data_IF_457565460057
#
_entry.id   IF_457565460057
#
_cell.length_a   1.000
_cell.length_b   1.000
_cell.length_c   1.000
_cell.angle_alpha   90.00
_cell.angle_beta   90.00
_cell.angle_gamma   90.00
#
_symmetry.space_group_name_H-M   'P 1'
#
loop_
_entity.id
_entity.type
_entity.pdbx_description
1 polymer ?
#
# COMPACT_ATOMS: atom_id res chain seq x y z
N UNK A 1 -15.31 2.01 21.80
CA UNK A 1 -15.45 0.95 22.13
C UNK A 1 -15.98 0.38 23.29
N UNK A 2 -15.13 0.55 24.82
CA UNK A 2 -14.94 0.76 25.91
C UNK A 2 -16.28 1.17 26.38
N UNK A 3 -17.03 2.31 26.63
CA UNK A 3 -18.18 3.17 26.97
C UNK A 3 -18.93 2.28 26.27
N UNK A 4 -19.50 2.24 24.98
CA UNK A 4 -20.05 1.29 24.34
C UNK A 4 -20.18 0.08 24.91
N UNK A 5 -19.64 -0.65 25.31
CA UNK A 5 -19.76 -1.89 25.70
C UNK A 5 -20.22 -1.77 27.24
N UNK A 6 -19.48 -0.94 27.99
CA UNK A 6 -20.14 -0.79 29.40
C UNK A 6 -21.85 -0.24 29.33
N UNK A 7 -21.90 0.29 28.30
CA UNK A 7 -23.49 0.93 28.17
C UNK A 7 -24.67 -0.44 27.78
N UNK A 8 -23.51 -1.18 27.14
CA UNK A 8 -24.33 -2.53 26.86
C UNK A 8 -25.22 -3.67 27.62
N UNK A 9 -23.55 -3.36 28.38
CA UNK A 9 -23.38 -4.25 29.75
C UNK A 9 -24.43 -3.55 30.92
N UNK A 10 -25.05 -2.19 30.96
CA UNK A 10 -26.14 -1.74 31.66
C UNK A 10 -24.80 -1.40 33.27
N UNK A 11 -23.79 -1.08 32.82
CA UNK A 11 -23.00 -0.99 33.46
C UNK A 11 -22.35 0.86 33.44
N UNK A 12 -21.77 1.18 34.42
CA UNK A 12 -21.23 2.97 34.33
C UNK A 12 -20.48 3.45 32.75
N UNK A 13 -21.17 3.94 32.44
CA UNK A 13 -20.54 4.57 31.33
C UNK A 13 -20.39 6.25 31.19
N UNK A 14 -19.63 6.88 29.95
CA UNK A 14 -19.60 7.91 29.72
C UNK A 14 -19.92 8.47 28.69
N UNK A 15 -20.83 8.74 28.25
CA UNK A 15 -22.05 9.21 26.96
C UNK A 15 -20.71 10.85 26.61
N UNK A 16 -20.13 11.70 27.15
CA UNK A 16 -19.60 12.57 27.16
C UNK A 16 -18.62 11.95 26.02
N UNK A 17 -17.48 11.03 26.59
CA UNK A 17 -16.54 10.23 26.35
C UNK A 17 -16.82 9.85 24.65
N UNK A 18 -17.67 9.04 24.51
CA UNK A 18 -18.73 8.84 23.27
C UNK A 18 -18.57 9.38 22.30
N UNK A 19 -19.53 10.92 22.65
CA UNK A 19 -19.65 11.45 21.59
C UNK A 19 -18.38 12.53 21.22
N UNK A 20 -17.75 12.74 22.10
CA UNK A 20 -15.99 13.24 21.85
C UNK A 20 -15.06 11.82 20.91
N UNK A 21 -15.34 10.83 20.93
CA UNK A 21 -14.94 9.87 20.34
C UNK A 21 -15.13 10.07 18.88
N UNK A 22 -16.50 10.16 18.75
CA UNK A 22 -17.10 10.30 17.20
C UNK A 22 -16.80 11.63 16.69
N UNK A 23 -16.86 12.95 17.45
CA UNK A 23 -16.44 14.12 17.08
C UNK A 23 -14.80 14.20 16.64
N UNK A 24 -13.74 13.06 17.19
CA UNK A 24 -12.36 13.23 16.56
C UNK A 24 -12.34 12.31 15.05
N UNK A 25 -13.87 11.22 15.40
CA UNK A 25 -13.51 10.28 13.98
C UNK A 25 -14.32 11.48 12.61
N UNK A 26 -15.08 11.98 12.93
CA UNK A 26 -15.81 12.95 12.21
C UNK A 26 -15.05 14.23 11.39
N UNK A 27 -13.66 14.91 12.40
CA UNK A 27 -12.99 15.46 12.20
C UNK A 27 -11.76 14.88 11.26
N UNK A 28 -11.75 13.94 10.96
CA UNK A 28 -11.15 13.36 10.21
C UNK A 28 -11.76 12.71 8.76
N UNK A 29 -12.86 12.66 8.78
CA UNK A 29 -13.37 12.19 7.53
C UNK A 29 -12.85 13.69 6.29
N UNK A 30 -12.33 12.82 5.18
CA UNK A 30 -11.82 13.68 4.29
C UNK A 30 -12.73 13.61 2.80
N UNK A 31 -14.06 12.83 2.79
CA UNK A 31 -14.80 12.75 1.44
C UNK A 31 -14.55 11.46 0.96
N UNK A 32 -16.44 11.21 0.15
CA UNK A 32 -16.23 9.91 -0.65
C UNK A 32 -15.90 8.31 0.12
N UNK A 33 -16.24 8.24 1.51
CA UNK A 33 -15.76 6.78 2.42
C UNK A 33 -14.43 7.24 2.87
N UNK A 34 -13.76 8.11 3.05
CA UNK A 34 -12.10 8.48 2.91
C UNK A 34 -11.96 9.09 4.35
N UNK A 35 -11.00 8.48 5.20
CA UNK A 35 -10.47 9.43 6.17
C UNK A 35 -8.86 9.21 6.42
N UNK A 36 -8.65 10.86 7.08
CA UNK A 36 -7.48 11.03 7.65
C UNK A 36 -7.09 10.08 8.56
N UNK A 37 -5.72 9.32 8.90
CA UNK A 37 -5.50 8.69 9.80
C UNK A 37 -4.79 9.52 10.85
N UNK A 38 -5.38 10.60 11.67
CA UNK A 38 -4.59 11.76 12.54
C UNK A 38 -4.28 12.88 11.57
N UNK A 39 -3.69 13.99 11.90
CA UNK A 39 -3.28 15.06 11.55
C UNK A 39 -2.73 15.34 10.15
N UNK A 40 -2.10 13.98 9.69
CA UNK A 40 -1.33 14.12 8.60
C UNK A 40 -1.92 14.08 7.26
N UNK A 41 -2.66 13.89 7.06
CA UNK A 41 -4.04 13.47 6.17
C UNK A 41 -3.37 11.77 5.29
N UNK A 42 -2.67 10.85 6.76
CA UNK A 42 -2.58 10.18 5.87
C UNK A 42 -3.87 9.02 5.45
N UNK A 43 -4.10 8.22 4.35
CA UNK A 43 -4.31 7.11 3.92
C UNK A 43 -3.68 6.03 4.06
N UNK A 44 -3.94 4.66 4.78
CA UNK A 44 -3.19 3.50 4.43
C UNK A 44 -4.58 2.41 5.10
N UNK A 45 -4.31 1.07 5.06
CA UNK A 45 -5.05 0.07 6.01
C UNK A 45 -5.64 0.74 7.20
N UNK A 46 -4.96 1.32 8.38
CA UNK A 46 -6.06 2.05 9.28
C UNK A 46 -7.12 2.56 9.21
N UNK A 47 -7.50 3.37 7.80
CA UNK A 47 -8.96 3.77 7.25
C UNK A 47 -9.83 2.29 7.13
N UNK A 48 -9.45 1.13 6.49
CA UNK A 48 -9.93 -0.13 6.44
C UNK A 48 -10.13 -0.65 8.16
N UNK A 49 -9.13 -1.28 8.92
CA UNK A 49 -9.67 -1.84 10.02
C UNK A 49 -8.92 -1.07 11.08
N UNK A 50 -9.11 -0.01 11.23
CA UNK A 50 -9.87 0.94 12.29
C UNK A 50 -10.97 1.82 11.87
N UNK A 51 -10.72 2.79 11.22
CA UNK A 51 -11.43 3.83 11.19
C UNK A 51 -12.73 2.97 10.71
N UNK A 52 -13.09 2.77 9.73
CA UNK A 52 -13.87 1.80 9.37
C UNK A 52 -14.93 0.64 10.45
N UNK A 53 -13.65 -0.34 10.78
CA UNK A 53 -13.64 -1.12 11.51
C UNK A 53 -14.55 -0.99 12.78
N UNK A 54 -14.19 0.02 13.69
CA UNK A 54 -14.58 0.12 14.38
C UNK A 54 -16.11 1.29 15.11
N UNK A 55 -16.31 2.04 13.24
CA UNK A 55 -17.47 2.97 13.34
C UNK A 55 -18.64 1.79 12.86
N UNK A 56 -17.98 0.90 12.59
CA UNK A 56 -19.19 -0.38 11.73
C UNK A 56 -19.76 -1.10 13.08
N UNK A 57 -19.02 -1.41 14.46
CA UNK A 57 -18.86 -1.79 15.47
C UNK A 57 -19.70 -1.30 16.22
N UNK A 58 -19.77 0.30 15.76
CA UNK A 58 -20.58 0.95 16.63
C UNK A 58 -21.61 0.58 16.03
N UNK A 59 -22.11 1.14 14.33
CA UNK A 59 -23.66 1.12 14.02
C UNK A 59 -24.19 -0.86 14.53
N UNK A 60 -23.59 -1.78 14.58
CA UNK A 60 -24.39 -3.08 15.30
C UNK A 60 -24.42 -2.90 16.70
N UNK A 61 -23.83 -2.33 17.30
CA UNK A 61 -24.07 -1.98 19.08
C UNK A 61 -24.81 -0.91 18.95
N UNK A 62 -25.10 0.15 19.13
CA UNK A 62 -25.78 2.00 18.73
C UNK A 62 -26.89 2.24 17.57
N UNK A 63 -27.39 0.62 16.81
CA UNK A 63 -28.51 1.66 15.65
C UNK A 63 -29.52 1.57 16.36
N UNK A 64 -29.53 1.21 17.64
CA UNK A 64 -30.96 1.73 18.44
C UNK A 64 -31.25 2.74 18.80
N UNK A 65 -29.95 3.06 19.79
CA UNK A 65 -29.92 4.26 20.48
C UNK A 65 -29.08 5.22 19.55
N UNK A 66 -28.49 5.01 18.80
CA UNK A 66 -28.09 6.17 17.65
C UNK A 66 -28.42 6.04 16.22
N UNK A 67 -29.62 5.56 15.27
CA UNK A 67 -29.97 5.64 14.08
C UNK A 67 -29.33 6.66 13.19
N UNK A 68 -28.93 7.97 13.46
CA UNK A 68 -28.73 9.46 12.83
C UNK A 68 -27.37 8.42 12.43
N UNK A 69 -26.33 8.09 13.40
CA UNK A 69 -24.86 8.50 13.50
C UNK A 69 -24.65 7.20 12.67
N UNK A 70 -25.73 6.00 12.91
CA UNK A 70 -25.45 4.82 12.49
C UNK A 70 -25.32 4.75 10.86
N UNK A 71 -26.04 5.71 10.63
CA UNK A 71 -26.34 5.88 9.30
C UNK A 71 -25.49 6.36 8.37
N UNK A 72 -25.06 7.42 9.01
CA UNK A 72 -23.72 8.19 8.13
C UNK A 72 -22.53 7.25 8.39
N UNK A 73 -22.38 6.62 9.59
CA UNK A 73 -21.48 5.50 8.87
C UNK A 73 -21.71 4.39 8.01
N UNK A 74 -22.51 4.05 8.07
CA UNK A 74 -22.99 3.03 7.30
C UNK A 74 -22.77 3.58 5.85
N UNK A 75 -23.44 4.42 5.34
CA UNK A 75 -23.46 5.31 4.49
C UNK A 75 -21.70 5.60 3.96
N UNK A 76 -20.89 5.97 4.40
CA UNK A 76 -19.09 6.37 4.45
C UNK A 76 -18.83 5.04 4.32
N UNK A 77 -18.92 3.81 5.02
CA UNK A 77 -18.14 2.55 4.50
C UNK A 77 -19.28 2.35 3.28
N UNK A 78 -20.36 2.52 2.38
CA UNK A 78 -20.32 2.01 1.41
C UNK A 78 -19.43 2.91 0.44
N UNK A 79 -19.53 4.21 0.56
CA UNK A 79 -18.72 4.66 -0.31
C UNK A 79 -17.33 4.09 -0.26
N UNK A 80 -16.61 3.84 0.96
CA UNK A 80 -14.97 3.15 0.62
C UNK A 80 -15.22 1.88 0.14
N UNK A 81 -15.97 1.07 0.07
CA UNK A 81 -16.60 -0.23 0.04
C UNK A 81 -15.93 -0.42 -1.47
N UNK A 82 -16.83 0.58 -2.23
CA UNK A 82 -16.73 0.75 -3.56
C UNK A 82 -15.07 0.97 -4.31
N UNK A 83 -14.14 1.59 -3.69
CA UNK A 83 -13.13 1.76 -3.80
C UNK A 83 -12.08 0.86 -3.30
N UNK A 84 -12.39 0.25 -2.09
CA UNK A 84 -11.62 -0.42 -1.20
C UNK A 84 -11.51 -1.86 -1.36
N UNK A 85 -12.61 -2.55 -2.78
CA UNK A 85 -12.60 -3.64 -3.45
C UNK A 85 -11.26 -3.21 -4.52
N UNK A 86 -10.60 -2.87 -4.91
CA UNK A 86 -9.52 -2.38 -5.94
C UNK A 86 -8.01 -2.22 -5.37
N UNK A 87 -8.10 -2.52 -4.06
CA UNK A 87 -6.92 -2.90 -3.31
C UNK A 87 -6.84 -4.46 -3.34
N UNK A 88 -7.47 -5.04 -4.12
CA UNK A 88 -8.04 -6.60 -3.44
C UNK A 88 -7.39 -7.55 -5.18
N UNK A 89 -6.70 -8.35 -5.30
CA UNK A 89 -6.82 -9.35 -6.72
C UNK A 89 -7.56 -10.11 -6.75
N UNK A 90 -7.84 -10.59 -7.81
CA UNK A 90 -8.71 -11.86 -8.27
C UNK A 90 -7.90 -13.06 -6.89
N UNK A 91 -6.79 -12.98 -6.52
CA UNK A 91 -6.26 -14.13 -6.05
C UNK A 91 -6.31 -14.34 -4.68
N UNK A 92 -6.91 -13.02 -4.33
CA UNK A 92 -7.02 -12.77 -2.91
C UNK A 92 -5.74 -11.85 -2.41
N UNK A 93 -4.62 -11.90 -3.10
CA UNK A 93 -3.88 -10.79 -2.08
C UNK A 93 -4.02 -8.95 -2.61
N UNK A 94 -3.41 -8.63 -1.98
CA UNK A 94 -3.43 -7.29 -1.88
C UNK A 94 -2.70 -6.18 -2.05
N UNK A 95 -2.81 -5.22 -2.28
CA UNK A 95 -1.34 -3.57 -2.31
C UNK A 95 -1.28 -3.51 -1.34
N UNK A 96 0.16 -4.01 -1.47
CA UNK A 96 1.19 -3.60 0.26
C UNK A 96 1.62 -2.16 0.16
N UNK A 97 0.92 -1.45 1.18
CA UNK A 97 1.06 0.00 1.47
C UNK A 97 0.82 0.73 2.78
N UNK A 98 1.92 1.33 2.93
CA UNK A 98 1.92 1.84 4.41
C UNK A 98 2.47 1.18 5.02
N UNK A 99 2.08 1.80 6.33
CA UNK A 99 2.50 1.04 7.56
C UNK A 99 1.99 -0.46 8.16
N UNK A 100 2.59 -1.38 9.25
CA UNK A 100 1.78 -1.98 9.95
C UNK A 100 1.18 -3.18 9.17
N UNK A 101 2.16 -3.69 7.57
CA UNK A 101 2.01 -4.60 7.14
C UNK A 101 1.56 -5.64 7.96
N UNK A 102 2.43 -6.02 8.57
CA UNK A 102 2.65 -7.12 9.66
C UNK A 102 1.32 -8.17 10.31
N UNK A 103 0.34 -6.76 10.18
CA UNK A 103 -0.87 -7.31 10.62
C UNK A 103 -1.68 -8.18 9.61
N UNK A 104 -1.04 -8.53 8.53
CA UNK A 104 -1.46 -8.93 7.19
C UNK A 104 -2.73 -9.10 7.15
N UNK A 105 -3.83 -10.01 7.32
CA UNK A 105 -5.10 -10.56 7.06
C UNK A 105 -5.96 -9.36 7.74
N UNK A 106 -5.48 -8.92 8.70
CA UNK A 106 -6.42 -7.24 9.11
C UNK A 106 -6.79 -6.76 7.92
N UNK A 107 -6.44 -6.43 6.59
CA UNK A 107 -6.65 -6.03 5.65
C UNK A 107 -8.41 -6.40 4.99
N UNK A 108 -9.06 -7.72 5.47
CA UNK A 108 -10.08 -8.21 5.17
C UNK A 108 -11.01 -7.88 6.62
N UNK A 109 -10.68 -6.93 7.49
CA UNK A 109 -11.77 -7.10 8.95
C UNK A 109 -12.70 -6.01 8.60
N UNK A 110 -12.26 -4.91 7.85
CA UNK A 110 -13.45 -3.71 7.15
C UNK A 110 -14.36 -5.14 6.40
N UNK A 111 -14.36 -5.88 5.93
CA UNK A 111 -15.25 -6.82 4.85
C UNK A 111 -16.31 -7.63 5.87
N UNK A 112 -15.75 -8.06 6.88
CA UNK A 112 -16.06 -8.91 8.02
C UNK A 112 -17.29 -8.07 8.43
N UNK A 113 -17.02 -6.52 9.18
CA UNK A 113 -17.40 -5.01 9.78
C UNK A 113 -18.49 -5.18 9.08
N UNK A 114 -18.49 -5.01 7.76
CA UNK A 114 -19.25 -4.71 6.64
C UNK A 114 -20.86 -6.01 6.89
N UNK A 115 -20.36 -7.06 7.09
CA UNK A 115 -21.64 -8.05 6.84
C UNK A 115 -21.92 -8.56 8.59
N UNK A 116 -21.11 -8.20 9.30
CA UNK A 116 -21.84 -7.95 10.77
C UNK A 116 -22.63 -7.08 11.38
N UNK A 117 -22.30 -5.78 10.60
CA UNK A 117 -23.42 -4.76 10.30
C UNK A 117 -24.28 -4.61 9.84
N UNK A 118 -24.38 -5.67 8.96
CA UNK A 118 -25.71 -5.55 7.89
C UNK A 118 -25.62 -4.25 6.93
N UNK A 119 -24.48 -4.47 6.44
CA UNK A 119 -24.19 -3.48 5.31
C UNK A 119 -24.03 -4.23 4.42
N UNK A 120 -25.48 -3.69 3.42
CA UNK A 120 -25.74 -4.08 2.15
C UNK A 120 -25.00 -3.09 0.96
N UNK A 121 -24.01 -3.54 0.41
CA UNK A 121 -23.08 -2.65 -0.90
C UNK A 121 -22.82 -3.68 -1.74
N UNK A 122 -22.28 -4.45 -1.61
CA UNK A 122 -21.79 -5.60 -2.70
C UNK A 122 -22.77 -7.12 -1.86
N UNK A 123 -22.82 -7.34 -3.71
CA UNK A 123 -23.24 -9.06 -2.69
C UNK A 123 -22.06 -10.01 -1.92
N UNK A 124 -23.12 -10.26 -1.10
CA UNK A 124 -22.36 -11.13 0.01
C UNK A 124 -21.57 -12.33 -0.33
N UNK A 125 -21.83 -12.80 -1.39
CA UNK A 125 -21.25 -13.93 -2.09
C UNK A 125 -19.45 -13.34 -2.75
N UNK A 126 -19.43 -12.23 -2.95
CA UNK A 126 -18.34 -11.74 -3.24
C UNK A 126 -17.62 -11.24 -2.11
N UNK A 127 -18.24 -10.80 -1.24
CA UNK A 127 -17.65 -10.35 -0.10
C UNK A 127 -16.80 -11.54 0.60
N UNK A 128 -17.73 -12.32 0.10
CA UNK A 128 -16.90 -14.37 1.11
C UNK A 128 -16.10 -14.51 0.27
N UNK A 129 -16.23 -14.47 -0.76
CA UNK A 129 -15.09 -14.43 -1.63
C UNK A 129 -13.66 -13.93 -1.48
N UNK A 130 -13.94 -12.51 -1.71
CA UNK A 130 -12.03 -11.78 -0.82
C UNK A 130 -12.19 -11.68 0.09
N UNK A 131 -12.77 -12.11 1.06
CA UNK A 131 -12.24 -12.61 2.82
C UNK A 131 -11.44 -14.23 2.62
N UNK A 132 -12.16 -15.17 1.71
CA UNK A 132 -11.71 -16.30 1.86
C UNK A 132 -10.73 -16.68 0.99
N UNK A 133 -10.47 -15.75 0.01
CA UNK A 133 -9.22 -16.06 -1.51
C UNK A 133 -8.36 -14.93 -0.89
N UNK A 134 -8.17 -14.12 0.24
CA UNK A 134 -7.08 -13.29 0.69
C UNK A 134 -6.64 -14.01 2.39
N UNK A 135 -7.42 -14.81 3.06
CA UNK A 135 -6.95 -15.89 3.93
C UNK A 135 -6.35 -17.22 3.40
N UNK A 136 -6.55 -17.82 2.46
CA UNK A 136 -5.79 -18.84 1.17
C UNK A 136 -4.46 -17.93 0.97
N UNK A 137 -4.56 -17.30 0.58
CA UNK A 137 -3.36 -16.69 0.06
C UNK A 137 -2.40 -16.34 0.81
N UNK A 138 -2.61 -15.94 2.14
CA UNK A 138 -1.69 -15.91 3.46
C UNK A 138 -1.66 -17.05 4.04
N UNK A 139 -1.99 -18.09 3.65
CA UNK A 139 -1.79 -19.56 4.54
C UNK A 139 -1.22 -20.37 3.57
N UNK A 140 -0.91 -19.63 2.31
CA UNK A 140 0.45 -19.94 1.03
C UNK A 140 1.77 -19.89 1.52
N UNK A 141 1.74 -18.62 2.23
CA UNK A 141 2.77 -17.97 2.90
C UNK A 141 3.71 -18.32 3.48
N UNK A 142 5.30 -17.87 3.57
CA UNK A 142 6.18 -18.24 4.60
C UNK A 142 5.42 -17.12 6.40
N UNK A 143 4.54 -17.28 6.79
CA UNK A 143 4.51 -16.39 7.68
C UNK A 143 4.22 -16.73 9.60
N UNK A 144 4.69 -18.05 9.48
CA UNK A 144 4.46 -18.59 10.66
C UNK A 144 6.19 -18.71 11.13
N UNK A 145 6.37 -18.91 12.40
CA UNK A 145 7.93 -19.76 12.61
C UNK A 145 7.55 -20.75 12.75
N UNK A 146 8.97 -21.38 12.73
CA UNK A 146 9.16 -23.12 13.50
C UNK A 146 8.35 -23.25 14.45
N UNK A 147 8.13 -22.68 15.71
CA UNK A 147 7.24 -22.94 16.32
C UNK A 147 5.87 -22.55 16.35
N UNK A 148 4.98 -22.42 14.97
CA UNK A 148 3.79 -22.21 14.65
C UNK A 148 3.05 -20.54 15.23
N UNK A 149 4.25 -20.21 15.75
CA UNK A 149 3.72 -18.48 15.75
C UNK A 149 3.79 -17.35 14.39
N UNK A 150 2.64 -16.64 14.37
CA UNK A 150 3.24 -15.67 13.50
C UNK A 150 4.15 -14.58 13.40
N UNK A 151 5.02 -14.66 12.42
CA UNK A 151 6.43 -13.77 12.00
C UNK A 151 5.92 -12.38 12.31
N UNK A 152 7.27 -11.86 12.55
CA UNK A 152 7.27 -10.66 12.12
C UNK A 152 7.58 -10.08 10.74
N UNK A 153 7.15 -9.73 9.79
CA UNK A 153 7.64 -9.66 8.56
C UNK A 153 6.42 -9.67 7.29
N UNK A 154 6.55 -9.52 6.22
CA UNK A 154 5.31 -9.38 5.56
C UNK A 154 4.84 -11.15 4.66
N UNK A 155 5.04 -10.73 3.62
CA UNK A 155 5.23 -12.63 3.02
C UNK A 155 6.12 -13.77 3.61
N UNK A 156 6.99 -13.42 4.59
CA UNK A 156 8.47 -13.90 4.76
C UNK A 156 8.62 -13.58 6.51
N UNK A 157 9.50 -14.05 7.50
CA UNK A 157 10.01 -13.18 8.44
C UNK A 157 10.93 -12.42 8.10
N UNK A 158 10.63 -11.04 8.47
CA UNK A 158 11.58 -9.72 8.22
C UNK A 158 11.14 -8.70 8.77
N UNK A 159 11.97 -8.31 9.95
CA UNK A 159 12.03 -7.23 10.87
C UNK A 159 12.58 -5.83 10.08
N UNK A 160 13.44 -5.93 9.18
CA UNK A 160 14.01 -4.76 8.39
C UNK A 160 12.69 -3.97 8.39
N UNK A 161 11.58 -4.15 7.97
CA UNK A 161 10.27 -3.95 7.52
C UNK A 161 9.52 -3.11 8.59
N UNK A 162 9.26 -3.13 9.74
CA UNK A 162 8.83 -3.43 10.38
C UNK A 162 8.96 -1.74 11.51
N UNK A 163 8.05 -0.98 12.29
CA UNK A 163 8.01 0.25 12.81
C UNK A 163 8.42 -0.45 14.20
N UNK A 164 8.90 0.57 14.86
CA UNK A 164 9.54 0.71 16.31
C UNK A 164 8.58 0.48 17.16
N UNK A 165 7.45 0.38 16.90
CA UNK A 165 6.42 0.07 18.22
C UNK A 165 5.47 -1.75 17.77
N UNK A 166 6.67 -2.22 16.63
CA UNK A 166 5.92 -4.10 16.67
C UNK A 166 6.87 -4.64 17.53
N UNK A 167 6.02 -5.61 18.22
CA UNK A 167 6.43 -6.33 19.14
C UNK A 167 6.07 -8.11 18.66
N UNK A 168 6.52 -9.01 19.00
CA UNK A 168 6.42 -10.06 18.95
C UNK A 168 4.93 -10.88 19.01
N UNK A 169 3.63 -9.96 19.85
CA UNK A 169 2.83 -10.48 19.42
C UNK A 169 2.03 -9.31 18.28
N UNK A 170 2.42 -8.53 17.79
CA UNK A 170 2.12 -7.71 16.90
C UNK A 170 1.61 -7.69 15.82
N UNK A 171 1.77 -9.27 15.14
CA UNK A 171 1.14 -10.09 14.14
C UNK A 171 -0.42 -10.30 14.53
N UNK A 172 -0.76 -10.57 15.55
CA UNK A 172 -2.14 -10.81 16.51
C UNK A 172 -2.86 -10.11 16.24
N UNK A 173 -2.96 -8.97 15.66
CA UNK A 173 -3.76 -7.97 15.00
C UNK A 173 -4.46 -8.27 13.94
N UNK A 174 -3.97 -8.99 13.13
CA UNK A 174 -4.97 -9.85 12.16
C UNK A 174 -5.91 -10.83 12.51
N UNK A 175 -6.30 -11.13 13.80
CA UNK A 175 -7.21 -11.74 13.89
C UNK A 175 -8.31 -10.44 14.16
N UNK A 176 -8.49 -9.20 14.01
CA UNK A 176 -9.96 -9.06 13.34
C UNK A 176 -10.29 -9.25 12.45
N UNK A 177 -9.21 -10.09 11.23
CA UNK A 177 -9.94 -11.10 10.35
C UNK A 177 -10.59 -12.16 10.75
N UNK A 178 -11.22 -12.18 11.45
CA UNK A 178 -12.28 -13.18 12.20
C UNK A 178 -13.29 -12.80 12.74
N UNK A 179 -13.79 -11.55 12.52
CA UNK A 179 -14.71 -11.80 13.38
C UNK A 179 -16.14 -12.02 12.88
N UNK A 180 -16.36 -12.32 11.43
CA UNK A 180 -17.78 -13.19 11.13
C UNK A 180 -17.36 -14.40 11.65
N UNK A 181 -16.89 -14.89 12.49
CA UNK A 181 -17.10 -16.33 13.53
C UNK A 181 -17.92 -16.17 14.71
N UNK A 182 -18.25 -15.07 15.08
CA UNK A 182 -19.11 -14.40 15.93
C UNK A 182 -20.74 -14.21 15.30
N UNK A 183 -21.04 -14.52 14.02
CA UNK A 183 -22.28 -14.86 13.16
C UNK A 183 -22.80 -15.96 13.38
N UNK A 184 -24.10 -16.20 13.52
CA UNK A 184 -24.90 -17.68 13.57
C UNK A 184 -24.68 -18.45 12.75
N UNK A 185 -25.05 -19.61 12.86
CA UNK A 185 -24.42 -20.64 11.86
C UNK A 185 -25.44 -20.40 10.76
N UNK A 186 -27.02 -19.83 11.04
CA UNK A 186 -27.54 -19.69 9.88
C UNK A 186 -27.60 -18.62 9.15
N UNK A 187 -26.53 -17.54 9.30
CA UNK A 187 -26.07 -16.40 8.58
C UNK A 187 -26.20 -16.32 7.29
N UNK A 188 -26.86 -15.73 6.75
CA UNK A 188 -26.77 -15.46 4.99
C UNK A 188 -25.34 -15.72 4.76
N UNK A 189 -24.15 -15.18 5.34
CA UNK A 189 -22.67 -14.73 4.78
C UNK A 189 -22.36 -16.73 5.01
N UNK A 190 -23.17 -17.74 5.55
CA UNK A 190 -22.49 -18.95 5.61
C UNK A 190 -23.17 -19.93 4.74
N UNK A 191 -24.54 -19.20 4.00
CA UNK A 191 -25.46 -19.90 3.01
C UNK A 191 -25.46 -19.88 1.79
N UNK A 192 -24.72 -18.68 1.62
CA UNK A 192 -24.14 -17.87 0.05
C UNK A 192 -22.85 -18.44 -0.30
N UNK A 193 -22.91 -19.21 -1.41
CA UNK A 193 -21.30 -18.94 -2.13
C UNK A 193 -20.41 -18.39 -2.36
N UNK A 194 -19.50 -18.72 -2.19
CA UNK A 194 -18.14 -17.70 -3.14
C UNK A 194 -18.35 -17.53 -4.34
N UNK A 195 -18.35 -15.52 -4.96
CA UNK A 195 -18.84 -15.16 -6.25
C UNK A 195 -17.14 -14.80 -6.11
N UNK A 196 -16.86 -14.79 -7.69
CA UNK A 196 -15.70 -14.00 -8.35
C UNK A 196 -15.48 -12.60 -7.93
N UNK A 197 -14.60 -11.69 -7.90
CA UNK A 197 -14.45 -10.63 -8.27
C UNK A 197 -15.17 -9.93 -9.12
N UNK A 198 -16.07 -8.72 -9.21
CA UNK A 198 -16.86 -8.42 -10.31
C UNK A 198 -15.78 -7.55 -11.37
N UNK A 199 -16.17 -7.34 -12.36
CA UNK A 199 -15.92 -7.00 -13.65
C UNK A 199 -15.45 -5.32 -13.40
N UNK A 200 -14.52 -5.25 -12.72
CA UNK A 200 -13.57 -3.48 -13.09
C UNK A 200 -13.34 -2.75 -13.56
N UNK A 201 -13.13 -1.89 -13.55
CA UNK A 201 -11.95 -0.91 -14.15
C UNK A 201 -10.59 -1.33 -14.36
N UNK A 202 -9.58 -0.99 -15.20
CA UNK A 202 -8.38 -0.85 -15.25
C UNK A 202 -8.18 0.53 -14.18
N UNK A 203 -8.29 1.21 -13.98
CA UNK A 203 -7.51 2.03 -13.31
C UNK A 203 -8.72 3.18 -12.78
N UNK A 204 -8.59 3.14 -11.49
CA UNK A 204 -9.53 3.73 -10.46
C UNK A 204 -8.73 4.40 -9.32
N UNK A 205 -9.17 5.94 -9.75
CA UNK A 205 -8.29 7.27 -9.07
C UNK A 205 -9.47 7.65 -7.90
N UNK A 206 -8.55 7.39 -6.57
CA UNK A 206 -8.81 7.65 -5.23
C UNK A 206 -8.23 8.94 -4.71
N UNK A 207 -8.85 10.04 -4.76
CA UNK A 207 -8.32 11.41 -4.48
C UNK A 207 -8.28 11.56 -3.25
N UNK A 208 -8.55 11.18 -2.63
CA UNK A 208 -8.62 11.59 -1.47
C UNK A 208 -7.95 10.87 -0.41
N UNK A 209 -6.98 9.98 -0.96
CA UNK A 209 -5.83 8.98 -0.90
C UNK A 209 -5.07 9.72 -1.35
N UNK A 210 -4.77 10.29 -2.60
CA UNK A 210 -4.03 10.51 -3.63
C UNK A 210 -3.45 9.32 -4.18
N UNK A 211 -4.10 8.48 -4.28
CA UNK A 211 -4.19 6.88 -5.06
C UNK A 211 -4.68 7.08 -6.74
N UNK A 212 -3.92 6.14 -7.16
CA UNK A 212 -4.23 5.94 -8.48
C UNK A 212 -4.46 4.18 -8.47
N UNK A 213 -4.89 3.52 -8.39
CA UNK A 213 -5.04 1.63 -8.53
C UNK A 213 -5.43 1.92 -10.15
N UNK A 214 -4.38 0.88 -10.37
CA UNK A 214 -4.21 -0.29 -11.76
C UNK A 214 -4.45 -1.55 -11.92
N UNK A 215 -5.15 -1.85 -12.65
CA UNK A 215 -5.51 -3.69 -12.67
C UNK A 215 -4.79 -4.19 -14.18
N UNK A 216 -4.13 -5.39 -14.15
CA UNK A 216 -4.12 -6.01 -15.47
C UNK A 216 -4.06 -7.58 -15.36
N UNK A 217 -5.01 -8.10 -15.40
CA UNK A 217 -5.15 -9.29 -14.92
C UNK A 217 -4.78 -9.58 -13.31
N UNK A 218 -3.96 -10.76 -13.07
CA UNK A 218 -3.83 -10.45 -11.37
C UNK A 218 -2.64 -9.68 -10.98
N UNK A 219 -2.83 -8.70 -11.78
CA UNK A 219 -1.57 -7.75 -10.85
C UNK A 219 -2.51 -6.40 -10.80
N UNK A 220 -1.98 -6.30 -9.44
CA UNK A 220 -2.76 -4.67 -8.84
C UNK A 220 -1.47 -3.53 -8.35
N UNK A 221 -1.72 -2.83 -8.73
CA UNK A 221 -0.21 -1.81 -8.41
C UNK A 221 -1.20 -0.34 -7.70
N UNK A 222 -0.56 0.03 -7.25
CA UNK A 222 -1.34 2.04 -6.44
C UNK A 222 -0.29 2.84 -7.07
N UNK A 223 -0.36 3.44 -7.79
CA UNK A 223 0.71 4.96 -8.14
C UNK A 223 -0.06 5.82 -6.74
N UNK A 224 1.26 6.28 -6.29
CA UNK A 224 0.65 6.78 -5.19
C UNK A 224 1.21 8.63 -5.68
N UNK A 225 0.83 9.80 -5.07
CA UNK A 225 1.66 10.67 -5.14
C UNK A 225 2.22 11.44 -3.71
N UNK A 226 2.57 10.28 -2.89
CA UNK A 226 2.79 10.60 -1.47
C UNK A 226 1.93 11.02 -0.86
N UNK A 227 2.18 10.74 0.25
CA UNK A 227 1.22 11.29 1.86
C UNK A 227 2.02 11.58 2.53
N UNK A 228 1.86 13.00 3.67
CA UNK A 228 2.11 13.31 4.49
C UNK A 228 1.91 12.22 5.88
N UNK A 229 2.74 12.02 6.38
CA UNK A 229 2.44 11.26 7.91
C UNK A 229 3.65 11.75 9.18
N UNK A 230 3.03 11.31 9.73
CA UNK A 230 3.76 12.16 11.34
C UNK A 230 5.07 11.38 11.53
N UNK A 231 5.85 11.77 11.77
CA UNK A 231 7.40 11.87 12.80
C UNK A 231 7.04 10.57 13.53
N UNK A 232 8.66 9.84 12.94
CA UNK A 232 8.32 8.26 13.57
C UNK A 232 8.34 6.97 13.08
N UNK A 233 7.75 7.21 11.89
CA UNK A 233 7.61 5.47 11.00
C UNK A 233 8.85 5.54 10.37
N UNK A 234 9.52 4.88 10.80
CA UNK A 234 10.31 3.87 9.78
C UNK A 234 10.33 3.57 8.60
N UNK A 235 11.01 3.93 7.92
CA UNK A 235 11.45 4.05 6.19
C UNK A 235 10.26 4.47 5.67
N UNK A 236 9.82 5.71 6.27
CA UNK A 236 8.58 6.42 6.03
C UNK A 236 8.63 7.11 4.50
N UNK A 237 9.47 7.25 3.74
CA UNK A 237 9.89 7.34 2.10
C UNK A 237 9.37 6.06 1.52
N UNK A 238 9.65 5.02 1.67
CA UNK A 238 9.71 3.71 1.52
C UNK A 238 8.71 3.54 1.02
N UNK A 239 7.57 3.86 2.73
CA UNK A 239 6.34 3.05 2.29
C UNK A 239 4.85 4.03 2.15
N UNK A 240 5.14 5.12 1.70
CA UNK A 240 4.43 6.55 1.57
C UNK A 240 4.76 6.72 0.11
N UNK A 241 6.23 7.38 0.00
CA UNK A 241 6.89 8.32 -1.13
C UNK A 241 6.91 7.24 -2.66
N UNK A 242 7.37 5.99 -2.52
CA UNK A 242 7.29 5.75 -3.96
C UNK A 242 6.25 5.91 -4.88
N UNK A 243 6.72 5.63 -5.94
CA UNK A 243 5.50 6.22 -7.34
C UNK A 243 4.69 5.08 -7.38
N UNK A 244 4.80 3.61 -7.01
CA UNK A 244 4.28 2.49 -6.99
C UNK A 244 4.08 1.40 -6.36
N UNK A 245 3.58 1.04 -5.70
CA UNK A 245 3.71 -0.48 -5.04
C UNK A 245 2.49 -1.78 -5.34
N UNK A 246 2.90 -2.64 -5.68
CA UNK A 246 2.75 -4.10 -6.18
C UNK A 246 1.97 -5.12 -5.52
N UNK A 247 0.90 -5.64 -5.79
CA UNK A 247 0.82 -7.07 -4.79
C UNK A 247 1.71 -8.26 -5.34
N UNK A 248 2.32 -8.08 -6.51
CA UNK A 248 3.40 -8.71 -7.39
C UNK A 248 4.52 -8.81 -6.75
N UNK A 249 5.16 -7.64 -6.83
CA UNK A 249 6.34 -7.58 -6.63
C UNK A 249 6.46 -6.78 -5.32
N UNK A 250 5.85 -6.09 -4.79
CA UNK A 250 5.99 -5.72 -2.91
C UNK A 250 6.33 -4.20 -3.15
N UNK A 251 7.42 -3.71 -2.46
CA UNK A 251 8.21 -2.89 -1.87
C UNK A 251 9.44 -3.26 -1.26
N UNK A 252 10.75 -2.32 -1.50
CA UNK A 252 11.84 -2.24 -0.69
C UNK A 252 11.66 -1.29 0.12
N UNK A 253 12.41 -1.73 1.43
CA UNK A 253 12.83 -0.75 2.53
C UNK A 253 14.11 -0.73 2.71
N UNK A 254 14.83 0.57 2.62
CA UNK A 254 16.41 0.59 2.86
C UNK A 254 16.95 -0.53 3.77
N UNK A 255 17.71 -1.06 3.88
CA UNK A 255 19.04 -1.63 4.73
C UNK A 255 20.16 -0.60 5.11
N UNK A 256 20.50 0.20 4.72
CA UNK A 256 21.61 1.33 5.12
C UNK A 256 21.55 2.71 3.75
N UNK A 257 21.97 3.31 3.76
CA UNK A 257 22.18 5.08 3.23
C UNK A 257 23.26 5.05 2.05
N UNK A 258 24.20 3.95 1.89
CA UNK A 258 25.21 3.70 0.93
C UNK A 258 24.25 2.96 -0.28
N UNK A 259 24.67 3.92 -0.96
CA UNK A 259 24.36 3.65 -2.93
C UNK A 259 23.47 2.71 -3.34
N UNK A 260 22.95 2.44 -4.19
CA UNK A 260 21.45 1.77 -4.81
C UNK A 260 21.40 0.62 -4.63
N UNK A 261 22.63 -0.03 -4.08
CA UNK A 261 22.14 -1.44 -3.51
C UNK A 261 21.34 -1.53 -2.01
N UNK A 262 21.95 -0.96 -1.24
CA UNK A 262 21.57 -0.56 0.07
C UNK A 262 20.43 0.11 0.07
N UNK A 263 19.73 1.15 -0.63
CA UNK A 263 18.96 2.24 -0.65
C UNK A 263 17.59 1.28 -1.06
N UNK A 264 17.94 0.49 -1.77
CA UNK A 264 17.15 -0.60 -2.92
C UNK A 264 15.77 0.42 -3.22
N UNK A 265 16.07 1.21 -3.93
CA UNK A 265 15.12 2.21 -4.70
C UNK A 265 14.02 1.91 -5.68
N UNK A 266 13.40 1.07 -5.58
CA UNK A 266 12.50 0.14 -6.40
C UNK A 266 11.46 1.25 -6.58
N UNK A 267 10.92 1.29 -7.86
CA UNK A 267 9.66 2.22 -7.89
C UNK A 267 10.06 3.74 -7.54
N UNK A 268 10.76 4.19 -7.65
CA UNK A 268 11.35 5.54 -6.86
C UNK A 268 12.64 6.16 -7.66
N UNK A 269 12.23 7.33 -7.94
CA UNK A 269 13.16 8.65 -8.07
C UNK A 269 14.04 8.86 -7.22
N UNK A 270 15.48 8.99 -7.31
CA UNK A 270 16.71 9.13 -5.99
C UNK A 270 17.29 10.22 -7.09
N UNK A 271 18.16 10.79 -6.09
CA UNK A 271 19.28 12.29 -6.58
C UNK A 271 20.44 12.12 -5.35
N UNK A 272 21.48 12.12 -6.11
CA UNK A 272 22.32 12.59 -5.53
C UNK A 272 23.82 13.11 -6.06
N UNK A 273 24.45 14.21 -5.06
CA UNK A 273 25.56 14.88 -5.25
C UNK A 273 26.75 14.47 -5.20
N UNK A 274 26.91 13.23 -4.28
CA UNK A 274 27.89 12.56 -4.21
C UNK A 274 28.27 11.33 -4.14
N UNK A 275 27.11 10.66 -5.55
CA UNK A 275 27.08 9.54 -5.92
C UNK A 275 27.13 8.40 -4.92
N UNK A 276 27.16 8.70 -3.72
CA UNK A 276 27.07 7.53 -2.20
C UNK A 276 26.09 7.82 -1.74
N UNK A 277 25.28 8.56 -1.85
CA UNK A 277 23.89 8.79 -0.79
C UNK A 277 23.76 9.41 -1.53
N UNK A 278 21.85 8.94 -1.68
CA UNK A 278 20.89 9.27 -2.81
C UNK A 278 19.30 9.62 -1.83
N UNK A 279 18.86 10.28 -2.58
CA UNK A 279 17.75 11.45 -1.48
C UNK A 279 16.20 10.89 -2.49
N UNK A 280 15.34 9.92 -2.40
CA UNK A 280 14.03 10.05 -2.41
C UNK A 280 13.69 10.87 -1.91
N UNK A 281 12.12 11.18 -2.71
CA UNK A 281 10.99 11.86 -2.66
C UNK A 281 10.74 12.16 -1.16
N UNK A 282 10.55 13.34 -0.51
CA UNK A 282 10.03 13.50 0.45
C UNK A 282 9.52 15.62 0.21
N UNK A 283 8.91 15.64 1.31
CA UNK A 283 8.26 16.92 1.08
C UNK A 283 7.69 17.67 0.37
N UNK A 284 6.88 16.85 -0.06
CA UNK A 284 6.12 17.28 -1.56
C UNK A 284 5.59 18.81 -1.23
N UNK A 285 5.63 19.55 -2.55
CA UNK A 285 5.27 20.96 -2.32
C UNK A 285 4.08 21.08 -2.87
N UNK A 286 3.50 20.90 -3.99
CA UNK A 286 2.71 20.48 -4.83
C UNK A 286 1.63 18.99 -5.21
N UNK A 287 0.79 18.39 -5.06
CA UNK A 287 0.13 17.62 -5.29
C UNK A 287 -1.23 17.47 -6.12
N UNK A 288 -1.46 17.12 -6.86
CA UNK A 288 -2.48 17.09 -7.38
C UNK A 288 -3.21 15.78 -8.38
N UNK A 289 -3.92 15.47 -8.73
CA UNK A 289 -4.46 14.38 -9.93
C UNK A 289 -5.43 15.11 -10.42
N UNK A 290 -5.46 15.38 -11.69
CA UNK A 290 -5.96 15.38 -12.75
C UNK A 290 -6.34 14.51 -13.98
N UNK A 291 -7.56 14.34 -13.87
CA UNK A 291 -7.83 12.81 -14.68
C UNK A 291 -7.62 11.60 -13.96
N UNK A 292 -6.47 11.28 -15.09
CA UNK A 292 -5.63 9.88 -14.16
C UNK A 292 -4.48 10.46 -13.96
N UNK A 293 -3.99 11.60 -14.64
CA UNK A 293 -2.04 12.10 -14.50
C UNK A 293 -1.95 12.73 -12.65
N UNK A 294 -1.45 11.99 -12.39
CA UNK A 294 -0.63 12.36 -10.96
C UNK A 294 0.23 13.23 -11.61
N UNK A 295 0.29 14.42 -10.27
CA UNK A 295 1.58 15.61 -10.50
C UNK A 295 1.92 15.52 -9.16
N UNK A 296 3.64 15.56 -9.15
CA UNK A 296 4.10 16.11 -7.66
C UNK A 296 5.03 16.93 -8.24
N UNK A 297 5.62 17.79 -7.29
CA UNK A 297 6.63 18.60 -7.27
C UNK A 297 7.17 18.96 -5.62
N UNK A 298 9.02 18.51 -5.78
CA UNK A 298 9.59 18.33 -5.34
C UNK A 298 11.17 18.58 -4.36
N UNK A 299 11.59 18.97 -3.37
CA UNK A 299 13.21 19.47 -3.64
C UNK A 299 14.10 18.77 -2.97
N UNK A 300 14.63 18.15 -3.35
CA UNK A 300 15.65 17.22 -2.65
C UNK A 300 17.23 17.63 -1.88
N UNK A 301 17.40 18.54 -2.09
CA UNK A 301 18.60 19.80 -2.52
C UNK A 301 18.37 21.03 -2.57
N UNK A 302 19.56 21.89 -1.71
CA UNK A 302 18.96 23.29 -2.10
C UNK A 302 19.33 23.87 -3.15
N UNK A 303 17.94 24.23 -4.37
CA UNK A 303 18.48 24.81 -5.79
C UNK A 303 18.10 23.93 -6.27
N UNK A 304 17.80 22.42 -6.22
CA UNK A 304 16.96 21.46 -6.87
C UNK A 304 15.65 21.38 -7.03
N UNK A 305 14.99 21.46 -7.98
CA UNK A 305 13.38 21.04 -7.87
C UNK A 305 13.07 20.16 -8.93
N UNK A 306 12.24 19.48 -8.58
CA UNK A 306 11.97 18.25 -9.40
C UNK A 306 10.19 18.30 -9.64
N UNK A 307 9.71 18.39 -10.59
CA UNK A 307 8.13 17.84 -11.07
C UNK A 307 8.48 16.48 -11.48
N UNK A 308 7.10 15.48 -10.80
CA UNK A 308 7.23 14.54 -11.62
C UNK A 308 5.56 14.69 -12.14
N UNK A 309 5.62 13.84 -13.36
CA UNK A 309 3.99 13.27 -13.87
C UNK A 309 4.00 11.62 -13.46
N UNK A 310 3.36 11.17 -13.45
CA UNK A 310 2.72 9.66 -13.41
C UNK A 310 1.57 9.63 -13.90
N UNK A 311 1.29 8.57 -15.29
CA UNK A 311 0.76 8.41 -16.16
C UNK A 311 0.24 6.53 -15.96
N UNK A 312 -0.99 6.25 -15.19
CA UNK A 312 -1.18 4.75 -15.54
C UNK A 312 -1.40 4.45 -16.93
N UNK A 313 -0.78 3.24 -16.75
CA UNK A 313 -0.92 2.49 -18.38
C UNK A 313 -0.93 1.03 -18.37
N UNK A 314 -1.99 0.50 -17.87
CA UNK A 314 -1.62 -0.94 -17.00
C UNK A 314 -1.46 -2.15 -18.11
N UNK A 315 -0.45 -3.06 -18.38
CA UNK A 315 0.12 -3.11 -17.00
C UNK A 315 1.72 -2.03 -16.48
N UNK A 316 1.83 -0.96 -17.55
CA UNK A 316 2.86 -0.12 -17.42
C UNK A 316 2.39 1.08 -16.61
N UNK A 317 2.97 2.22 -16.23
CA UNK A 317 3.34 3.50 -16.56
C UNK A 317 3.92 4.19 -16.76
N UNK A 318 3.33 5.69 -17.05
CA UNK A 318 4.83 6.17 -17.57
C UNK A 318 5.12 7.25 -16.83
N UNK A 319 6.54 7.55 -16.36
CA UNK A 319 7.79 9.17 -15.55
C UNK A 319 6.92 10.01 -16.17
N UNK A 320 7.62 11.26 -16.34
CA UNK A 320 8.19 12.12 -16.84
C UNK A 320 8.62 12.96 -15.67
N UNK A 321 9.92 13.36 -15.42
CA UNK A 321 10.34 14.11 -14.53
C UNK A 321 11.31 15.32 -15.33
N UNK A 322 10.87 16.59 -14.54
CA UNK A 322 11.35 17.85 -14.99
C UNK A 322 12.32 18.14 -13.80
N UNK A 323 13.93 18.50 -14.38
CA UNK A 323 14.72 18.82 -13.28
C UNK A 323 14.98 20.18 -13.42
N UNK A 324 15.53 21.23 -12.49
CA UNK A 324 16.02 22.30 -12.82
C UNK A 324 17.03 22.26 -11.25
N UNK A 325 18.40 22.53 -11.62
CA UNK A 325 19.34 22.56 -10.61
C UNK A 325 20.43 23.01 -11.16
N UNK A 326 21.17 23.83 -10.17
CA UNK A 326 22.44 24.91 -10.38
C UNK A 326 23.76 24.14 -10.06
N UNK A 327 23.65 22.99 -9.64
CA UNK A 327 24.74 22.00 -10.09
C UNK A 327 24.51 20.70 -10.60
N UNK A 328 25.73 20.08 -10.79
CA UNK A 328 25.89 18.36 -11.06
C UNK A 328 24.94 17.41 -10.28
N UNK A 329 24.21 17.05 -10.74
CA UNK A 329 24.03 15.60 -10.12
C UNK A 329 23.60 14.27 -10.42
N UNK A 330 23.88 13.50 -9.49
CA UNK A 330 23.31 11.71 -10.08
C UNK A 330 21.92 11.52 -9.89
N UNK A 331 21.28 10.99 -11.19
CA UNK A 331 19.68 10.48 -10.79
C UNK A 331 19.51 9.32 -11.22
N UNK A 332 18.69 8.25 -10.09
CA UNK A 332 18.47 6.82 -10.67
C UNK A 332 17.15 6.98 -10.40
N UNK A 333 16.32 5.92 -11.82
CA UNK A 333 14.69 5.68 -11.32
C UNK A 333 14.87 4.23 -11.25
N UNK A 334 13.92 3.46 -10.77
CA UNK A 334 13.75 2.73 -10.28
C UNK A 334 12.65 1.44 -10.65
N UNK A 335 12.73 0.69 -10.98
CA UNK A 335 11.68 -0.27 -11.60
C UNK A 335 10.97 -0.96 -11.14
N UNK A 336 9.80 -1.60 -10.95
CA UNK A 336 9.56 -2.11 -9.28
C UNK A 336 10.33 -3.60 -9.65
N UNK A 337 10.51 -4.11 -8.34
CA UNK A 337 11.61 -5.12 -7.42
C UNK A 337 11.52 -6.49 -7.71
N UNK A 338 11.83 -7.47 -8.56
CA UNK A 338 11.48 -8.72 -9.06
C UNK A 338 12.22 -9.48 -8.06
N UNK A 339 11.65 -10.78 -7.66
CA UNK A 339 12.90 -11.75 -6.85
C UNK A 339 13.86 -12.22 -8.07
N UNK A 340 14.74 -12.13 -7.39
CA UNK A 340 16.41 -12.49 -8.00
C UNK A 340 16.54 -14.16 -8.15
N UNK A 341 15.75 -14.66 -7.57
CA UNK A 341 15.46 -16.76 -7.67
C UNK A 341 14.48 -17.11 -8.06
N UNK A 342 14.53 -18.41 -9.03
CA UNK A 342 13.56 -19.12 -9.10
C UNK A 342 13.94 -20.57 -8.48
N UNK A 343 12.81 -21.25 -7.92
CA UNK A 343 13.63 -22.61 -6.94
C UNK A 343 14.89 -22.41 -6.71
N UNK A 344 15.14 -21.57 -5.72
CA UNK A 344 16.75 -21.08 -4.73
C UNK A 344 17.66 -20.86 -5.97
N UNK A 345 17.56 -20.90 -7.24
CA UNK A 345 18.48 -20.52 -8.21
C UNK A 345 18.27 -19.28 -8.55
N UNK A 346 19.87 -18.56 -8.84
CA UNK A 346 20.16 -17.09 -9.40
C UNK A 346 18.93 -17.11 -10.62
N UNK A 347 18.50 -16.53 -10.77
CA UNK A 347 17.94 -15.96 -12.34
C UNK A 347 18.84 -16.05 -13.18
N UNK A 348 19.00 -16.56 -14.34
CA UNK A 348 19.88 -17.05 -15.73
C UNK A 348 19.88 -15.94 -16.50
N UNK A 349 21.01 -15.85 -17.01
CA UNK A 349 20.97 -14.42 -18.15
C UNK A 349 19.80 -14.52 -19.10
N UNK A 350 19.31 -15.65 -19.46
CA UNK A 350 17.75 -16.03 -20.36
C UNK A 350 16.74 -15.31 -20.06
N UNK A 351 16.96 -14.84 -18.59
CA UNK A 351 15.66 -14.80 -17.69
C UNK A 351 15.95 -12.95 -17.66
N UNK A 352 17.02 -12.41 -18.15
CA UNK A 352 17.34 -11.41 -18.50
C UNK A 352 17.79 -10.68 -19.67
N UNK A 353 16.66 -9.73 -20.17
CA UNK A 353 16.72 -8.88 -21.51
C UNK A 353 17.46 -7.59 -21.10
N UNK A 354 18.29 -7.55 -21.59
CA UNK A 354 19.28 -6.07 -21.29
C UNK A 354 19.23 -5.69 -23.04
N UNK A 355 19.07 -4.11 -23.43
CA UNK A 355 18.98 -3.93 -24.65
C UNK A 355 19.51 -2.00 -24.49
N UNK A 356 19.85 -1.36 -25.66
CA UNK A 356 20.61 0.04 -25.56
C UNK A 356 19.27 0.79 -24.52
N UNK A 357 17.89 0.72 -24.68
CA UNK A 357 16.95 1.57 -24.18
C UNK A 357 16.35 1.08 -23.49
N UNK A 358 15.95 -0.41 -23.01
CA UNK A 358 15.24 -1.24 -21.85
C UNK A 358 16.05 -2.74 -21.57
N UNK A 359 15.64 -2.45 -20.01
CA UNK A 359 16.18 -3.87 -19.54
C UNK A 359 14.77 -4.49 -18.79
N UNK A 360 14.77 -5.86 -19.41
CA UNK A 360 13.13 -6.78 -18.68
C UNK A 360 13.46 -7.65 -17.78
N UNK A 361 13.40 -8.55 -16.83
CA UNK A 361 13.49 -9.28 -15.99
C UNK A 361 12.09 -10.62 -15.99
N UNK A 362 12.57 -11.41 -16.51
CA UNK A 362 11.42 -12.39 -16.24
C UNK A 362 11.63 -13.32 -14.73
N UNK A 363 10.86 -13.40 -14.06
CA UNK A 363 10.47 -14.73 -13.26
C UNK A 363 9.18 -15.71 -13.50
N UNK A 364 9.13 -16.75 -13.46
CA UNK A 364 7.93 -17.52 -14.07
C UNK A 364 7.31 -16.97 -14.49
N UNK A 365 5.73 -16.41 -14.31
CA UNK A 365 5.07 -15.89 -15.44
C UNK A 365 5.20 -14.24 -15.08
N UNK A 366 5.90 -13.36 -13.99
CA UNK A 366 5.88 -12.16 -13.45
C UNK A 366 7.38 -10.97 -14.64
N UNK A 367 6.96 -10.73 -14.89
CA UNK A 367 7.97 -9.47 -15.50
C UNK A 367 7.78 -8.11 -15.09
N UNK A 368 9.25 -7.80 -14.78
CA UNK A 368 9.74 -6.30 -14.23
C UNK A 368 10.50 -6.09 -15.19
N UNK A 369 9.94 -4.77 -15.73
CA UNK A 369 11.51 -3.57 -16.54
C UNK A 369 11.06 -2.21 -16.75
N UNK A 370 12.13 -1.68 -16.99
CA UNK A 370 12.10 -0.06 -17.00
C UNK A 370 12.65 -0.15 -18.79
N UNK A 371 12.37 1.03 -19.76
CA UNK A 371 12.01 1.75 -20.73
C UNK A 371 12.89 2.88 -20.35
N UNK A 372 13.84 3.45 -21.06
CA UNK A 372 14.17 4.77 -21.09
C UNK A 372 13.69 5.78 -22.25
N UNK A 373 12.71 6.19 -22.47
CA UNK A 373 12.25 6.52 -23.51
C UNK A 373 13.05 8.08 -23.83
N UNK A 374 13.87 9.08 -22.93
CA UNK A 374 14.30 10.05 -22.99
C UNK A 374 15.16 9.93 -21.80
N UNK A 375 16.27 10.49 -22.43
CA UNK A 375 17.23 11.27 -21.39
C UNK A 375 17.73 11.19 -20.27
N UNK A 376 17.98 9.58 -20.12
CA UNK A 376 18.55 8.55 -19.36
C UNK A 376 19.82 7.97 -20.18
N UNK A 377 21.04 7.69 -19.12
CA UNK A 377 22.60 7.69 -19.99
C UNK A 377 22.55 5.99 -19.89
N UNK A 378 22.35 5.73 -19.21
CA UNK A 378 22.61 4.08 -18.44
C UNK A 378 21.52 3.64 -18.31
N UNK A 379 21.15 2.00 -18.56
CA UNK A 379 20.23 0.76 -17.79
C UNK A 379 21.38 0.52 -17.11
N UNK A 380 20.62 -0.24 -15.64
CA UNK A 380 21.81 -0.59 -14.87
C UNK A 380 20.44 -1.98 -14.14
N UNK A 381 21.17 -2.85 -13.52
CA UNK A 381 20.59 -4.02 -13.08
C UNK A 381 20.95 -4.00 -11.80
N UNK A 382 20.13 -3.58 -10.52
CA UNK A 382 20.95 -3.52 -9.38
C UNK A 382 19.90 -4.91 -8.27
N UNK A 383 21.06 -5.15 -7.72
CA UNK A 383 21.06 -6.40 -6.98
C UNK A 383 20.96 -5.48 -5.69
N UNK A 384 19.64 -5.57 -4.86
CA UNK A 384 19.79 -4.88 -3.95
C UNK A 384 19.91 -5.66 -2.68
N UNK A 385 20.39 -4.87 -1.35
CA UNK A 385 20.66 -5.74 -0.55
C UNK A 385 19.91 -6.44 0.29
N UNK A 386 19.96 -7.64 0.65
CA UNK A 386 19.19 -9.05 1.33
C UNK A 386 18.19 -8.23 2.31
N UNK A 387 16.96 -9.20 2.16
CA UNK A 387 15.73 -8.18 3.11
C UNK A 387 15.52 -7.42 2.87
N UNK A 388 15.86 -6.50 1.53
CA UNK A 388 14.94 -5.02 1.79
C UNK A 388 13.56 -5.14 0.80
N UNK A 389 13.21 -6.05 0.18
CA UNK A 389 12.00 -6.45 -0.28
C UNK A 389 11.28 -6.79 0.61
N UNK A 390 9.76 -6.57 1.17
CA UNK A 390 8.96 -7.15 1.88
C UNK A 390 8.37 -8.42 1.48
N UNK A 391 8.37 -8.94 0.11
CA UNK A 391 7.88 -10.19 -0.30
C UNK A 391 9.11 -11.33 -0.61
N UNK A 392 10.29 -10.78 -0.70
CA UNK A 392 11.27 -11.93 -0.71
C UNK A 392 12.49 -11.04 -0.48
N UNK A 393 13.24 -12.41 -0.19
CA UNK A 393 14.64 -12.23 0.53
C UNK A 393 15.78 -11.67 -0.08
N UNK A 394 15.80 -11.66 -1.53
CA UNK A 394 16.48 -11.09 -2.91
C UNK A 394 15.79 -10.70 -3.74
N UNK A 395 15.90 -9.46 -4.39
CA UNK A 395 15.25 -8.96 -5.53
C UNK A 395 16.25 -8.16 -6.46
N UNK A 396 16.21 -7.52 -7.71
CA UNK A 396 16.65 -7.38 -8.67
C UNK A 396 16.05 -6.19 -9.07
N UNK A 397 16.63 -4.63 -8.96
CA UNK A 397 15.47 -3.82 -9.35
C UNK A 397 16.15 -3.28 -10.89
N UNK A 398 15.78 -3.01 -11.98
CA UNK A 398 15.67 -2.70 -12.90
C UNK A 398 15.95 -1.09 -13.05
N UNK A 399 16.94 -0.49 -13.53
CA UNK A 399 17.21 1.15 -12.85
C UNK A 399 17.99 1.61 -13.84
N UNK A 400 17.23 2.76 -14.74
CA UNK A 400 17.63 3.83 -15.68
C UNK A 400 18.69 5.02 -14.39
N UNK A 401 19.86 5.26 -14.85
CA UNK A 401 20.56 6.49 -14.41
C UNK A 401 21.23 7.44 -15.23
N UNK A 402 21.41 8.87 -15.03
CA UNK A 402 22.37 9.60 -15.32
C UNK A 402 22.41 10.49 -14.59
N UNK A 403 23.90 11.25 -14.91
CA UNK A 403 24.57 12.61 -14.75
C UNK A 403 23.77 13.36 -15.31
N UNK A 404 23.28 14.62 -14.85
CA UNK A 404 22.85 15.86 -15.46
C UNK A 404 23.56 16.94 -14.86
N UNK A 405 24.41 17.78 -15.14
CA UNK A 405 25.10 19.40 -15.07
C UNK A 405 23.79 20.27 -14.61
N UNK A 406 24.39 21.29 -14.35
CA UNK A 406 23.59 22.74 -13.96
C UNK A 406 22.60 22.95 -15.11
N UNK A 407 21.08 23.01 -15.08
CA UNK A 407 20.19 23.54 -15.78
C UNK A 407 19.29 23.26 -15.84
N UNK A 408 18.25 22.95 -16.78
CA UNK A 408 17.08 22.25 -16.49
C UNK A 408 16.81 21.24 -17.80
N UNK A 409 16.47 19.87 -17.38
CA UNK A 409 16.43 18.62 -18.33
C UNK A 409 14.80 17.98 -17.64
N UNK A 410 14.40 17.56 -19.13
CA UNK A 410 13.37 16.65 -18.97
C UNK A 410 14.10 15.16 -18.78
N UNK A 411 13.99 14.05 -18.37
CA UNK A 411 14.00 12.43 -18.09
C UNK A 411 12.23 11.58 -18.18
#
# INVERSE_FOLDING_TARGET
LVNISLKKCGAEFSQPVINKCIDVIDNCYLGNGWYADGKGNQSDYYIAFAMHFYSLLYVKFMNSDDPERSKVFKDRASLFALQYIYWFSDDGSSVPYGRSLIYRFAQISFWEALVFADVDVLDIGIIKGIIFRNLKWWTERNIMTDGGLLSLGYTYPNTIMTEGYNAAGSPYWSFKGFLILTLPDNHNFWLTDEKDMPNMKNIMVEKEANITLCRDGKHVFALCNGQNAPNGILNFQAKYWKFAYSNLFGFSVPRGAYGLTQGAFDSMFVVSDDKKRYIERSDVKKSHIKGNIMYTSWSPLKNVLINHWLIPLPPWHIRICEISTDRSISVADGGFAICSENNMNLLSNDDIKKYDNYILIKNGQNYSGILNLYGYSNINLIKSAANTNIMFSRAFIPTLTANIDGGKHTL
#
